data_IF_627815129583
#
_entry.id   IF_627815129583
#
_cell.length_a   1.000
_cell.length_b   1.000
_cell.length_c   1.000
_cell.angle_alpha   90.00
_cell.angle_beta   90.00
_cell.angle_gamma   90.00
#
_symmetry.space_group_name_H-M   'P 1'
#
loop_
_entity.id
_entity.type
_entity.pdbx_description
1 polymer ?
#
# COMPACT_ATOMS: atom_id res chain seq x y z
N UNK A 1 -16.25 -14.52 -2.65
CA UNK A 1 -16.36 -14.36 -1.32
C UNK A 1 -15.83 -15.88 -0.65
N UNK A 2 -15.04 -15.51 0.61
CA UNK A 2 -14.65 -16.55 1.30
C UNK A 2 -16.12 -17.18 1.69
N UNK A 3 -15.77 -18.78 1.91
CA UNK A 3 -17.06 -19.59 2.44
C UNK A 3 -16.91 -19.46 3.72
N UNK A 4 -15.22 -19.49 4.31
CA UNK A 4 -15.32 -19.30 5.74
C UNK A 4 -15.00 -17.81 6.17
N UNK A 5 -15.17 -17.26 7.54
CA UNK A 5 -14.86 -16.28 7.65
C UNK A 5 -12.99 -15.97 8.04
N UNK A 6 -12.89 -16.81 8.60
CA UNK A 6 -11.44 -17.50 8.93
C UNK A 6 -10.64 -17.05 7.49
N UNK A 7 -11.23 -17.00 6.47
CA UNK A 7 -10.27 -17.08 4.92
C UNK A 7 -10.03 -15.82 4.66
N UNK A 8 -11.16 -14.63 5.18
CA UNK A 8 -10.55 -12.88 4.72
C UNK A 8 -9.45 -12.71 5.75
N UNK A 9 -9.49 -11.46 5.23
CA UNK A 9 -8.19 -10.46 5.77
C UNK A 9 -8.91 -9.39 7.36
N UNK A 10 -10.00 -9.75 7.05
CA UNK A 10 -10.68 -8.94 8.63
C UNK A 10 -11.24 -10.03 9.53
N UNK A 11 -11.26 -9.61 10.44
CA UNK A 11 -12.01 -10.41 11.66
C UNK A 11 -13.80 -9.93 11.32
N UNK A 12 -14.41 -10.90 11.95
CA UNK A 12 -15.94 -10.54 12.03
C UNK A 12 -16.35 -9.12 12.23
N UNK A 13 -15.54 -8.82 13.41
CA UNK A 13 -15.46 -7.21 14.22
C UNK A 13 -15.30 -6.26 12.52
N UNK A 14 -14.54 -7.06 11.60
CA UNK A 14 -14.31 -5.50 10.80
C UNK A 14 -12.71 -5.38 11.30
N UNK A 15 -12.25 -5.54 12.24
CA UNK A 15 -11.08 -5.18 12.57
C UNK A 15 -9.75 -6.06 11.90
N UNK A 16 -8.76 -5.65 10.92
CA UNK A 16 -8.11 -6.25 10.28
C UNK A 16 -6.90 -7.52 11.09
N UNK A 17 -6.72 -8.50 10.60
CA UNK A 17 -5.87 -9.72 10.88
C UNK A 17 -4.81 -9.38 11.32
N UNK A 18 -4.22 -9.09 12.82
CA UNK A 18 -2.68 -9.05 12.68
C UNK A 18 -1.72 -10.21 12.11
N UNK A 19 -2.16 -11.58 11.70
CA UNK A 19 -1.50 -12.63 11.26
C UNK A 19 -1.74 -12.67 9.72
N UNK A 20 -1.95 -12.06 8.79
CA UNK A 20 -2.20 -11.32 7.99
C UNK A 20 -1.00 -10.54 7.15
N UNK A 21 -0.44 -9.76 8.01
CA UNK A 21 0.51 -8.92 7.56
C UNK A 21 1.83 -8.74 8.40
N UNK A 22 3.15 -8.58 7.73
CA UNK A 22 4.00 -8.34 8.75
C UNK A 22 4.34 -7.54 9.32
N UNK A 23 5.30 -6.96 10.18
CA UNK A 23 5.59 -5.84 11.28
C UNK A 23 5.87 -4.84 10.19
N UNK A 24 6.63 -4.65 9.55
CA UNK A 24 7.13 -3.44 8.55
C UNK A 24 5.46 -3.22 7.90
N UNK A 25 4.56 -4.54 7.21
CA UNK A 25 3.58 -3.65 6.81
C UNK A 25 2.68 -3.05 7.15
N UNK A 26 2.56 -3.77 8.74
CA UNK A 26 1.62 -2.91 9.81
C UNK A 26 1.85 -1.83 10.20
N UNK A 27 3.18 -1.32 9.88
CA UNK A 27 3.55 -0.34 10.14
C UNK A 27 3.22 0.94 9.17
N UNK A 28 3.59 0.53 8.48
CA UNK A 28 3.13 1.36 6.62
C UNK A 28 1.19 1.03 7.04
N UNK A 29 0.53 0.62 7.04
CA UNK A 29 -0.40 0.84 7.26
C UNK A 29 -1.14 1.65 8.45
N UNK A 30 -0.38 1.69 9.65
CA UNK A 30 -0.48 2.68 10.50
C UNK A 30 -0.31 4.26 9.92
N UNK A 31 1.02 4.64 9.33
CA UNK A 31 1.33 5.60 8.94
C UNK A 31 0.04 6.08 8.00
N UNK A 32 -0.14 5.02 6.80
CA UNK A 32 -1.23 5.52 5.73
C UNK A 32 -2.59 6.38 6.66
N UNK A 33 -3.01 5.60 8.28
CA UNK A 33 -3.70 6.12 8.95
C UNK A 33 -3.73 7.47 9.00
N UNK A 34 -2.28 7.80 9.45
CA UNK A 34 -1.86 9.28 9.58
C UNK A 34 -2.05 10.18 8.54
N UNK A 35 -1.64 9.70 7.70
CA UNK A 35 -1.55 10.22 6.46
C UNK A 35 -3.26 10.49 5.88
N UNK A 36 -3.80 9.91 5.94
CA UNK A 36 -5.09 10.26 5.55
C UNK A 36 -5.63 11.19 6.75
N UNK A 37 -5.46 11.15 7.42
CA UNK A 37 -6.29 11.79 8.35
C UNK A 37 -5.34 13.55 8.32
N UNK A 38 -3.62 13.24 8.22
CA UNK A 38 -3.26 14.54 8.28
C UNK A 38 -3.38 15.31 6.51
N UNK A 39 -3.99 14.50 6.11
CA UNK A 39 -4.57 15.63 4.16
C UNK A 39 -6.21 15.97 3.99
N UNK A 40 -6.86 15.12 5.51
CA UNK A 40 -8.37 16.06 5.61
C UNK A 40 -9.18 14.55 4.61
N UNK A 41 -8.62 13.25 4.70
CA UNK A 41 -9.99 12.63 4.02
C UNK A 41 -10.14 11.48 5.34
N UNK A 42 -11.22 10.94 5.39
CA UNK A 42 -11.94 10.05 6.16
C UNK A 42 -11.93 8.73 6.04
N UNK A 43 -11.77 8.11 4.67
CA UNK A 43 -11.28 6.83 4.69
C UNK A 43 -9.67 6.73 3.58
N UNK A 44 -9.30 5.51 4.05
CA UNK A 44 -7.62 5.40 3.30
C UNK A 44 -7.79 5.57 1.93
N UNK A 45 -7.40 5.87 1.30
CA UNK A 45 -7.48 5.86 -0.33
C UNK A 45 -5.81 4.71 -0.67
N UNK A 46 -5.62 4.42 -2.03
CA UNK A 46 -4.58 3.97 -2.35
C UNK A 46 -3.18 5.15 -1.97
N UNK A 47 -3.39 6.25 -2.52
CA UNK A 47 -2.05 7.26 -2.37
C UNK A 47 -1.75 7.15 -0.77
N UNK A 48 -2.71 6.92 -0.12
CA UNK A 48 -2.28 7.08 1.56
C UNK A 48 -1.63 5.80 1.72
N UNK A 49 -2.47 4.47 1.45
CA UNK A 49 -1.19 3.39 1.60
C UNK A 49 -0.03 3.88 1.07
N UNK A 50 0.21 4.26 -0.15
CA UNK A 50 1.48 4.48 -1.04
C UNK A 50 2.35 5.61 0.18
N UNK A 51 1.94 6.27 0.29
CA UNK A 51 2.64 7.14 1.67
C UNK A 51 2.87 6.71 2.79
N UNK A 52 2.33 5.28 3.29
CA UNK A 52 2.90 4.68 4.10
C UNK A 52 4.15 3.80 3.90
N UNK A 53 3.96 3.24 2.69
CA UNK A 53 5.50 2.82 2.14
C UNK A 53 6.69 3.31 2.05
N UNK A 54 6.29 4.58 1.85
CA UNK A 54 7.23 5.86 1.21
C UNK A 54 7.73 6.04 2.63
N UNK A 55 6.97 6.02 3.76
CA UNK A 55 7.44 6.70 5.06
C UNK A 55 8.24 5.64 6.01
N UNK A 56 8.01 4.43 5.63
CA UNK A 56 8.05 3.14 6.60
C UNK A 56 9.07 2.23 5.36
N UNK A 57 9.93 2.53 4.67
CA UNK A 57 10.15 1.33 3.15
C UNK A 57 10.52 0.35 4.00
N UNK A 58 10.47 -0.83 3.76
CA UNK A 58 10.63 -1.74 4.23
C UNK A 58 12.45 -2.34 2.73
N UNK A 59 13.39 -3.31 3.12
CA UNK A 59 14.17 -3.58 2.18
C UNK A 59 13.78 -3.85 0.53
N UNK A 60 12.31 -3.87 0.31
CA UNK A 60 11.95 -4.31 -0.87
C UNK A 60 11.97 -3.03 -1.42
N UNK A 61 11.35 -2.55 -0.68
CA UNK A 61 10.46 -0.86 -0.82
C UNK A 61 11.86 -0.14 -1.35
N UNK A 62 12.76 -0.22 -0.29
CA UNK A 62 13.80 0.59 -0.08
C UNK A 62 14.84 0.41 -1.46
N UNK A 63 14.83 -1.35 -1.96
CA UNK A 63 15.79 -1.04 -3.15
C UNK A 63 14.82 -1.31 -4.40
N UNK A 64 13.65 -0.97 -4.87
CA UNK A 64 12.62 -0.45 -5.58
C UNK A 64 12.96 1.33 -5.77
N UNK A 65 13.16 1.83 -4.64
CA UNK A 65 12.95 3.33 -5.08
C UNK A 65 14.40 3.70 -5.86
N UNK A 66 15.63 3.06 -4.85
CA UNK A 66 17.11 2.76 -5.83
C UNK A 66 16.96 2.78 -6.98
N UNK A 67 16.41 1.53 -7.29
CA UNK A 67 16.21 1.55 -9.09
C UNK A 67 15.20 2.21 -10.03
N UNK A 68 14.62 2.58 -9.29
CA UNK A 68 13.32 4.02 -10.19
C UNK A 68 14.51 5.53 -10.02
N UNK A 69 15.76 5.68 -9.22
CA UNK A 69 16.62 6.58 -9.03
C UNK A 69 15.29 7.42 -8.21
N UNK A 70 14.47 7.03 -7.67
CA UNK A 70 13.59 8.06 -7.10
C UNK A 70 13.87 8.21 -5.36
N UNK A 71 14.10 9.67 -4.64
CA UNK A 71 14.19 9.50 -3.05
C UNK A 71 12.32 9.57 -2.79
N UNK A 72 12.53 8.50 -1.66
CA UNK A 72 11.18 8.58 -1.38
C UNK A 72 10.42 9.46 -0.23
N UNK A 73 11.71 10.36 0.49
CA UNK A 73 11.29 11.60 1.26
C UNK A 73 10.52 12.52 -0.15
N UNK A 74 11.15 12.94 -1.02
CA UNK A 74 10.52 13.63 -1.81
C UNK A 74 9.10 12.75 -2.80
N UNK A 75 8.73 11.81 -3.20
CA UNK A 75 7.86 11.26 -3.23
C UNK A 75 6.81 11.64 -2.09
N UNK A 76 7.25 10.91 -1.15
CA UNK A 76 6.11 11.31 0.09
C UNK A 76 5.98 12.76 0.17
N UNK A 77 6.65 13.79 0.06
CA UNK A 77 5.87 15.60 0.12
C UNK A 77 5.16 15.49 -0.97
N UNK A 78 5.79 14.83 -1.90
CA UNK A 78 4.61 15.21 -3.77
C UNK A 78 2.94 14.15 -3.43
N UNK A 79 3.41 13.50 -2.78
CA UNK A 79 2.06 12.84 -2.49
C UNK A 79 1.31 13.51 -1.70
N UNK A 80 2.32 13.75 -0.50
CA UNK A 80 1.10 14.64 0.49
C UNK A 80 0.56 15.96 0.23
N UNK A 81 1.21 16.96 -0.77
CA UNK A 81 0.69 17.53 -1.40
C UNK A 81 -0.39 17.45 -2.41
N UNK A 82 -0.15 16.97 -3.29
CA UNK A 82 -1.09 16.33 -4.37
C UNK A 82 -2.28 15.80 -4.06
N UNK A 83 -2.46 15.22 -2.54
CA UNK A 83 -3.65 14.82 -2.26
C UNK A 83 -4.33 15.20 -1.03
N UNK A 84 -3.84 16.19 -0.19
CA UNK A 84 -4.02 17.22 0.36
C UNK A 84 -5.39 18.19 0.06
N UNK A 85 -6.05 18.00 0.97
CA UNK A 85 -7.75 18.77 0.51
C UNK A 85 -7.82 19.60 1.93
N UNK A 86 -8.48 20.65 1.23
CA UNK A 86 -9.08 21.70 2.20
C UNK A 86 -10.85 20.93 3.42
N UNK A 87 -10.76 20.23 4.25
CA UNK A 87 -11.99 20.06 4.34
C UNK A 87 -11.98 20.28 6.59
N UNK A 88 -13.25 19.81 7.04
CA UNK A 88 -12.92 19.83 8.13
C UNK A 88 -12.02 18.43 9.12
N UNK A 89 -11.26 18.74 10.08
CA UNK A 89 -10.63 17.90 10.52
C UNK A 89 -11.13 16.59 10.62
N UNK A 90 -10.44 15.33 10.29
CA UNK A 90 -11.44 14.15 10.51
C UNK A 90 -10.56 13.51 12.23
N UNK A 91 -11.84 12.76 12.80
CA UNK A 91 -11.08 12.07 14.01
C UNK A 91 -10.39 11.22 13.38
N UNK A 92 -9.71 10.07 14.66
CA UNK A 92 -8.48 9.27 14.23
C UNK A 92 -9.27 7.89 13.91
N UNK A 93 -8.76 7.46 12.89
CA UNK A 93 -8.79 6.15 11.96
C UNK A 93 -7.78 5.12 12.86
N UNK A 94 -9.00 3.99 12.33
CA UNK A 94 -7.95 2.45 13.32
C UNK A 94 -8.19 1.48 11.31
N UNK A 95 -7.31 0.53 12.11
CA UNK A 95 -7.23 -0.62 11.26
C UNK A 95 -7.90 -1.26 11.02
N UNK A 96 -9.59 -0.85 10.73
CA UNK A 96 -10.82 -1.87 10.81
C UNK A 96 -11.32 -1.47 9.20
N UNK A 97 -11.69 -2.19 9.24
CA UNK A 97 -12.80 -2.63 7.00
C UNK A 97 -13.07 -1.11 7.03
N UNK A 98 -14.04 -0.20 7.72
CA UNK A 98 -15.05 1.16 7.69
C UNK A 98 -14.18 1.95 7.39
N UNK A 99 -12.97 2.11 7.55
CA UNK A 99 -11.85 3.25 6.96
C UNK A 99 -11.04 3.32 6.10
N UNK A 100 -11.34 1.79 5.30
CA UNK A 100 -10.71 1.87 4.11
C UNK A 100 -11.38 1.90 2.92
N UNK A 101 -11.36 2.43 1.98
CA UNK A 101 -12.24 2.64 0.68
C UNK A 101 -12.33 1.29 0.05
N UNK A 102 -13.04 1.44 -1.42
CA UNK A 102 -13.47 -0.35 -1.46
C UNK A 102 -12.51 -0.17 -2.48
N UNK A 103 -11.57 0.48 -2.93
CA UNK A 103 -10.31 0.01 -3.79
C UNK A 103 -8.94 -0.52 -2.93
N UNK A 104 -9.36 -0.37 -1.90
CA UNK A 104 -8.10 -0.53 -1.03
C UNK A 104 -8.45 -1.67 -0.25
N UNK A 105 -10.22 -2.03 0.00
CA UNK A 105 -10.07 -3.34 0.62
C UNK A 105 -9.69 -3.93 -0.65
N UNK A 106 -10.04 -4.23 -2.12
CA UNK A 106 -9.64 -5.20 -2.86
C UNK A 106 -8.08 -4.90 -3.04
N UNK A 107 -7.47 -3.89 -3.15
CA UNK A 107 -6.07 -3.93 -3.32
C UNK A 107 -5.70 -4.68 -1.85
N UNK A 108 -6.05 -4.82 -0.99
CA UNK A 108 -5.24 -5.38 0.25
C UNK A 108 -5.64 -7.03 0.50
N UNK A 109 -7.23 -7.20 -0.27
CA UNK A 109 -7.27 -8.70 -0.73
C UNK A 109 -6.63 -9.21 -1.58
N UNK A 110 -6.27 -8.64 -2.81
CA UNK A 110 -5.21 -9.10 -3.61
C UNK A 110 -3.82 -9.14 -3.64
N UNK A 111 -3.26 -7.94 -2.62
CA UNK A 111 -2.05 -8.57 -1.93
C UNK A 111 -2.00 -9.82 -1.29
N UNK A 112 -3.15 -9.80 -0.09
CA UNK A 112 -2.93 -11.14 0.27
C UNK A 112 -3.19 -12.57 -0.49
N UNK A 113 -3.71 -12.64 -1.19
CA UNK A 113 -3.49 -13.55 -2.48
C UNK A 113 -2.81 -13.94 -2.97
N UNK A 114 -1.64 -12.67 -3.47
CA UNK A 114 -0.29 -13.01 -3.80
C UNK A 114 0.45 -13.57 -2.85
N UNK A 115 0.43 -13.05 -1.81
CA UNK A 115 1.33 -13.88 -0.64
C UNK A 115 1.01 -15.04 -0.76
N UNK A 116 -0.01 -15.19 -0.56
CA UNK A 116 -0.59 -16.74 -0.54
C UNK A 116 -0.10 -17.79 -2.08
N UNK A 117 -0.13 -16.78 -3.18
CA UNK A 117 0.62 -17.76 -4.04
C UNK A 117 2.02 -18.01 -4.25
N UNK A 118 2.63 -17.39 -3.13
CA UNK A 118 4.05 -17.29 -3.34
C UNK A 118 4.22 -18.04 -2.01
N UNK A 119 3.64 -18.92 -1.24
CA UNK A 119 3.61 -19.48 -0.05
C UNK A 119 3.72 -19.13 1.53
N UNK A 120 3.26 -17.83 1.25
CA UNK A 120 3.62 -17.13 2.23
C UNK A 120 2.20 -17.26 3.09
N UNK A 121 2.06 -16.80 4.78
CA UNK A 121 0.58 -16.76 5.41
C UNK A 121 0.92 -14.82 5.08
N UNK A 122 1.92 -14.38 5.39
CA UNK A 122 1.52 -12.84 5.49
C UNK A 122 1.79 -11.98 4.34
N UNK A 123 1.42 -10.78 4.40
CA UNK A 123 1.79 -10.03 3.19
C UNK A 123 2.67 -8.88 3.58
N UNK A 124 3.66 -8.77 2.67
CA UNK A 124 4.89 -7.75 2.68
C UNK A 124 4.72 -6.39 2.35
N UNK A 125 5.34 -5.43 2.29
CA UNK A 125 5.24 -4.24 1.77
C UNK A 125 4.99 -4.15 0.31
N UNK A 126 6.33 -5.54 -0.58
CA UNK A 126 6.39 -5.39 -1.67
C UNK A 126 4.74 -6.14 -2.43
N UNK A 127 4.07 -7.00 -1.53
CA UNK A 127 2.99 -7.32 -2.37
C UNK A 127 2.05 -6.26 -2.44
N UNK A 128 1.87 -5.14 -1.89
CA UNK A 128 1.03 -4.19 -1.76
C UNK A 128 1.72 -3.42 -2.47
N UNK A 129 3.02 -2.89 -3.04
CA UNK A 129 3.68 -2.01 -4.10
C UNK A 129 2.93 -2.70 -5.52
N UNK A 130 3.57 -4.15 -5.66
CA UNK A 130 3.14 -4.48 -6.74
C UNK A 130 2.10 -4.85 -7.16
N UNK A 131 0.70 -5.44 -6.53
CA UNK A 131 -0.50 -5.14 -6.46
C UNK A 131 -0.89 -3.61 -6.99
N UNK A 132 -0.90 -3.01 -6.39
CA UNK A 132 -0.77 -1.32 -6.81
C UNK A 132 -0.67 -1.03 -8.02
N UNK A 133 0.52 -1.10 -8.41
CA UNK A 133 0.70 -0.94 -10.08
C UNK A 133 0.73 -1.55 -11.15
N UNK A 134 0.38 -2.84 -10.40
CA UNK A 134 -0.82 -4.01 -11.05
C UNK A 134 -2.32 -3.81 -11.36
N UNK A 135 -2.40 -3.20 -10.92
CA UNK A 135 -4.59 -2.83 -10.43
C UNK A 135 -4.44 -1.95 -11.50
N UNK A 136 -5.67 -2.36 -12.75
CA UNK A 136 -5.77 -1.13 -13.79
C UNK A 136 -6.77 -0.39 -13.23
N UNK A 137 -6.44 0.93 -13.93
CA UNK A 137 -6.84 2.27 -13.69
C UNK A 137 -6.20 3.00 -12.04
N UNK A 138 -5.04 2.07 -11.56
CA UNK A 138 -4.41 2.99 -10.39
C UNK A 138 -4.10 4.21 -10.33
N UNK A 139 -4.51 4.85 -9.63
CA UNK A 139 -4.55 6.26 -9.26
C UNK A 139 -2.65 6.76 -9.19
N UNK A 140 -1.92 5.52 -8.53
CA UNK A 140 -0.50 6.15 -7.78
C UNK A 140 0.18 5.72 -9.26
N UNK A 141 0.08 4.59 -10.48
CA UNK A 141 0.38 4.66 -11.19
C UNK A 141 -0.01 5.41 -12.33
N UNK A 142 -0.95 6.43 -12.56
CA UNK A 142 -0.98 7.33 -12.87
C UNK A 142 -0.51 8.53 -12.79
N UNK A 143 -0.05 8.70 -12.15
CA UNK A 143 0.62 9.96 -11.07
C UNK A 143 1.82 9.95 -11.45
N UNK A 144 2.63 8.61 -11.79
CA UNK A 144 3.92 8.48 -12.49
C UNK A 144 3.92 8.10 -14.03
N UNK A 145 2.86 8.16 -14.55
CA UNK A 145 2.71 8.43 -15.96
C UNK A 145 2.51 9.46 -16.18
N UNK A 146 2.01 10.24 -15.65
CA UNK A 146 1.84 11.69 -16.00
C UNK A 146 3.95 12.68 -15.80
N UNK A 147 4.71 12.03 -14.87
CA UNK A 147 6.26 12.42 -15.23
C UNK A 147 6.81 11.60 -16.30
N UNK A 148 6.40 10.40 -17.22
CA UNK A 148 6.93 9.68 -17.92
C UNK A 148 7.38 8.57 -17.59
N UNK A 149 6.69 7.91 -16.55
CA UNK A 149 6.73 6.65 -15.90
C UNK A 149 6.14 5.43 -16.21
N UNK A 150 5.97 4.42 -17.05
CA UNK A 150 4.72 3.75 -17.21
C UNK A 150 4.32 2.24 -15.93
N UNK A 151 3.53 2.20 -15.73
CA UNK A 151 2.76 1.42 -15.35
C UNK A 151 4.21 -0.03 -15.33
N UNK A 152 4.20 -0.35 -16.08
CA UNK A 152 4.85 -1.59 -16.45
C UNK A 152 6.79 -1.26 -16.19
N UNK A 153 6.81 -0.22 -16.61
CA UNK A 153 8.23 0.09 -15.44
C UNK A 153 8.08 -0.04 -14.28
N UNK A 154 7.18 0.26 -13.69
CA UNK A 154 7.13 0.75 -11.84
C UNK A 154 7.19 -0.75 -11.87
N UNK A 155 6.45 -1.79 -12.27
CA UNK A 155 6.39 -3.32 -11.82
C UNK A 155 7.31 -4.30 -12.15
N UNK A 156 8.02 -3.62 -13.20
CA UNK A 156 9.15 -4.53 -13.59
C UNK A 156 10.26 -3.71 -12.46
N UNK A 157 10.49 -2.77 -12.31
CA UNK A 157 11.35 -2.80 -10.96
C UNK A 157 11.10 -3.31 -9.86
N UNK A 158 9.84 -3.03 -9.49
CA UNK A 158 9.31 -3.76 -8.04
C UNK A 158 9.41 -5.06 -7.93
N UNK A 159 9.29 -5.53 -9.01
CA UNK A 159 9.50 -7.37 -9.39
C UNK A 159 11.06 -7.54 -9.29
N UNK A 160 12.15 -6.74 -9.86
CA UNK A 160 13.22 -6.97 -9.69
C UNK A 160 13.84 -6.64 -8.25
N UNK A 161 13.31 -5.54 -7.90
CA UNK A 161 13.65 -5.17 -6.46
C UNK A 161 13.59 -6.11 -5.46
N UNK A 162 12.18 -7.12 -5.12
CA UNK A 162 11.54 -7.97 -4.67
C UNK A 162 12.35 -8.95 -4.93
N UNK A 163 13.20 -10.01 -6.31
CA UNK A 163 13.84 -10.53 -5.99
C UNK A 163 15.27 -10.35 -5.49
N UNK A 164 15.53 -9.64 -5.87
CA UNK A 164 16.95 -8.59 -5.09
C UNK A 164 17.11 -8.97 -3.71
N UNK A 165 16.28 -8.62 -2.93
CA UNK A 165 15.81 -9.02 -1.58
C UNK A 165 16.04 -9.78 -1.23
N UNK A 166 15.01 -10.83 -1.70
CA UNK A 166 14.89 -12.32 -1.46
C UNK A 166 15.94 -13.03 -1.61
N UNK A 167 17.10 -12.81 -2.57
CA UNK A 167 18.32 -13.48 -3.00
C UNK A 167 19.35 -12.88 -2.25
N UNK A 168 19.39 -11.50 -1.73
CA UNK A 168 20.53 -11.19 -1.10
C UNK A 168 20.57 -11.42 0.78
#
# INVERSE_FOLDING_TARGET
MPEHPDEDIFLISGRLRPDVVDDATAQALREALSFTRSTNWDSVRTPHLFMGLLACPDPGVAAWSSRLGADTNKLLDQFRDLFYQEAEPVPPLLLNREFFSDNVLRLLRDASGRARDYGRTTMTQMDLLITMFSTPNSIVAECFERIGVTAAHLTETAVAAEREVLMG
#
